data_IF_753380630899
#
_entry.id   IF_753380630899
#
_cell.length_a   1.000
_cell.length_b   1.000
_cell.length_c   1.000
_cell.angle_alpha   90.00
_cell.angle_beta   90.00
_cell.angle_gamma   90.00
#
_symmetry.space_group_name_H-M   'P 1'
#
loop_
_entity.id
_entity.type
_entity.pdbx_description
1 polymer ?
#
# COMPACT_ATOMS: atom_id res chain seq x y z
N UNK A 1 1.50 -27.00 16.60
CA UNK A 1 1.23 -27.19 15.08
C UNK A 1 1.90 -26.77 13.83
N UNK A 2 2.76 -25.44 14.49
CA UNK A 2 3.54 -24.74 13.29
C UNK A 2 5.27 -25.81 13.40
N UNK A 3 5.56 -26.02 14.39
CA UNK A 3 6.29 -26.80 14.86
C UNK A 3 6.41 -28.46 14.36
N UNK A 4 5.40 -28.93 14.61
CA UNK A 4 5.11 -30.10 13.71
C UNK A 4 4.91 -30.10 12.12
N UNK A 5 4.42 -29.33 11.38
CA UNK A 5 4.82 -29.23 9.97
C UNK A 5 6.02 -28.60 9.45
N UNK A 6 6.98 -27.88 9.88
CA UNK A 6 8.44 -27.67 9.76
C UNK A 6 9.24 -28.90 9.80
N UNK A 7 9.30 -29.70 11.34
CA UNK A 7 9.46 -30.98 11.08
C UNK A 7 9.07 -32.25 9.80
N UNK A 8 7.85 -31.78 9.88
CA UNK A 8 7.46 -33.08 8.43
C UNK A 8 7.80 -32.12 7.13
N UNK A 9 8.27 -31.00 7.03
CA UNK A 9 8.70 -30.91 5.28
C UNK A 9 9.94 -30.76 4.88
N UNK A 10 10.97 -30.92 6.36
CA UNK A 10 12.22 -30.13 6.81
C UNK A 10 12.58 -29.10 6.81
N UNK A 11 11.89 -28.29 7.10
CA UNK A 11 12.17 -26.97 6.98
C UNK A 11 12.63 -26.44 8.65
N UNK A 12 14.22 -25.67 8.35
CA UNK A 12 14.69 -24.88 9.36
C UNK A 12 13.51 -23.81 10.50
N UNK A 13 13.11 -24.02 11.37
CA UNK A 13 12.99 -22.81 11.91
C UNK A 13 13.66 -21.42 11.41
N UNK A 14 12.59 -20.34 12.14
CA UNK A 14 13.27 -19.06 11.45
C UNK A 14 13.91 -18.85 13.24
N UNK A 15 15.11 -18.11 13.38
CA UNK A 15 15.58 -18.06 14.78
C UNK A 15 14.91 -16.97 14.92
N UNK A 16 14.11 -15.92 14.54
CA UNK A 16 12.94 -14.80 14.84
C UNK A 16 12.13 -15.00 13.72
N UNK A 17 10.60 -14.40 14.45
CA UNK A 17 9.56 -13.90 13.62
C UNK A 17 9.80 -12.31 13.19
N UNK A 18 10.58 -12.18 13.37
CA UNK A 18 11.32 -10.64 12.83
C UNK A 18 12.45 -10.79 11.61
N UNK A 19 12.98 -12.22 11.24
CA UNK A 19 13.76 -12.29 10.45
C UNK A 19 13.37 -11.95 9.09
N UNK A 20 14.50 -10.74 8.38
CA UNK A 20 14.04 -9.76 7.34
C UNK A 20 14.77 -10.90 6.04
N UNK A 21 14.16 -11.99 5.83
CA UNK A 21 14.49 -12.58 4.83
C UNK A 21 13.78 -12.09 3.65
N UNK A 22 13.96 -12.26 1.85
CA UNK A 22 13.44 -11.35 0.75
C UNK A 22 11.96 -11.67 1.25
N UNK A 23 11.01 -12.95 1.56
CA UNK A 23 10.11 -13.38 1.39
C UNK A 23 9.07 -12.72 2.70
N UNK A 24 9.79 -13.35 3.89
CA UNK A 24 9.34 -12.29 5.24
C UNK A 24 9.26 -10.91 5.39
N UNK A 25 10.30 -9.90 4.49
CA UNK A 25 10.06 -8.78 4.28
C UNK A 25 8.81 -8.66 3.56
N UNK A 26 8.50 -9.54 2.94
CA UNK A 26 7.35 -8.63 1.66
C UNK A 26 6.46 -8.62 2.51
N UNK A 27 6.22 -9.66 3.28
CA UNK A 27 4.82 -10.11 4.20
C UNK A 27 4.98 -9.37 5.77
N UNK A 28 6.04 -9.25 5.81
CA UNK A 28 6.40 -7.52 6.95
C UNK A 28 5.81 -6.33 6.47
N UNK A 29 5.83 -6.18 5.08
CA UNK A 29 5.69 -4.51 4.89
C UNK A 29 3.54 -4.88 4.45
N UNK A 30 3.05 -6.04 4.08
CA UNK A 30 1.85 -5.86 4.48
C UNK A 30 0.93 -5.49 6.06
N UNK A 31 2.01 -6.07 6.62
CA UNK A 31 1.92 -6.04 8.02
C UNK A 31 1.69 -3.84 8.45
N UNK A 32 0.80 -3.71 10.17
CA UNK A 32 1.27 -3.01 10.20
C UNK A 32 2.00 -2.70 11.54
N UNK A 33 3.01 -1.63 11.26
CA UNK A 33 3.16 -0.68 10.97
C UNK A 33 3.44 -0.02 9.62
N UNK A 34 4.00 -1.09 8.65
CA UNK A 34 4.61 -0.48 7.68
C UNK A 34 3.57 0.23 6.48
N UNK A 35 2.08 -0.76 6.37
CA UNK A 35 1.42 -0.54 5.91
C UNK A 35 0.74 0.91 6.08
N UNK A 36 0.58 1.38 7.25
CA UNK A 36 0.59 2.50 7.36
C UNK A 36 1.52 3.98 6.98
N UNK A 37 2.74 3.75 6.81
CA UNK A 37 4.05 4.38 6.37
C UNK A 37 3.67 4.19 5.26
N UNK A 38 3.79 3.30 3.65
CA UNK A 38 3.02 3.50 3.04
C UNK A 38 2.12 4.07 2.54
N UNK A 39 0.53 4.03 3.11
CA UNK A 39 -0.53 4.74 3.25
C UNK A 39 0.04 6.35 3.46
N UNK A 40 0.38 6.55 4.14
CA UNK A 40 0.99 8.03 4.03
C UNK A 40 2.11 8.71 3.04
N UNK A 41 2.48 8.13 2.53
CA UNK A 41 3.95 7.68 0.97
C UNK A 41 3.01 8.36 -0.18
N UNK A 42 1.71 7.30 -0.10
CA UNK A 42 0.92 7.67 -1.31
C UNK A 42 0.41 8.98 -1.15
N UNK A 43 -0.42 9.09 -0.41
CA UNK A 43 -0.92 10.25 0.56
C UNK A 43 -0.30 11.74 0.25
N UNK A 44 0.98 11.27 0.45
CA UNK A 44 2.18 12.67 -0.10
C UNK A 44 2.70 13.22 -1.49
N UNK A 45 2.09 11.77 -1.99
CA UNK A 45 2.50 11.48 -3.66
C UNK A 45 1.27 12.24 -4.47
N UNK A 46 0.14 12.52 -3.78
CA UNK A 46 -1.14 12.64 -4.91
C UNK A 46 -2.13 13.54 -4.07
N UNK A 47 -1.55 14.28 -3.30
CA UNK A 47 -2.69 15.21 -2.37
C UNK A 47 -2.63 16.25 -3.18
N UNK A 48 -1.90 16.64 -3.77
CA UNK A 48 -1.83 18.24 -4.72
C UNK A 48 -2.44 18.03 -5.91
N UNK A 49 -2.78 16.82 -6.26
CA UNK A 49 -3.31 16.72 -7.81
C UNK A 49 -4.29 17.38 -8.45
N UNK A 50 -4.78 17.77 -7.59
CA UNK A 50 -6.13 18.83 -8.30
C UNK A 50 -6.23 20.17 -6.75
N UNK A 51 -6.07 20.25 -5.92
CA UNK A 51 -5.30 21.41 -5.07
C UNK A 51 -4.85 21.71 -6.28
N UNK A 52 -3.59 21.77 -6.56
CA UNK A 52 -2.20 22.40 -7.42
C UNK A 52 -3.08 23.36 -8.45
N UNK A 53 -3.81 22.43 -9.17
CA UNK A 53 -4.71 23.50 -10.05
C UNK A 53 -5.45 24.68 -9.56
N UNK A 54 -6.29 24.55 -8.54
CA UNK A 54 -7.04 25.03 -7.84
C UNK A 54 -6.22 26.49 -6.97
N UNK A 55 -5.11 26.13 -6.52
CA UNK A 55 -4.01 26.88 -5.88
C UNK A 55 -3.63 28.17 -6.77
N UNK A 56 -2.76 27.48 -8.12
CA UNK A 56 -2.40 28.22 -9.24
C UNK A 56 -3.04 28.87 -10.27
N UNK A 57 -4.71 28.73 -10.37
CA UNK A 57 -5.27 29.24 -11.18
C UNK A 57 -5.81 28.34 -12.80
N UNK A 58 -4.81 27.66 -12.58
CA UNK A 58 -4.89 26.70 -13.67
C UNK A 58 -6.05 25.93 -14.34
N UNK A 59 -6.70 25.47 -13.17
CA UNK A 59 -8.17 24.78 -13.43
C UNK A 59 -8.79 25.96 -14.44
N UNK A 60 -8.87 27.30 -14.10
CA UNK A 60 -9.63 28.30 -15.16
C UNK A 60 -9.15 27.77 -16.90
N UNK A 61 -7.98 27.74 -17.21
CA UNK A 61 -7.45 27.14 -18.68
C UNK A 61 -7.97 26.29 -18.84
N UNK A 62 -7.66 25.28 -17.66
CA UNK A 62 -8.41 23.54 -18.15
C UNK A 62 -9.91 23.02 -18.49
N UNK A 63 -10.66 24.40 -17.72
CA UNK A 63 -11.84 23.88 -17.87
C UNK A 63 -12.11 24.99 -19.32
N UNK A 64 -11.66 25.75 -19.59
CA UNK A 64 -11.88 26.95 -20.98
C UNK A 64 -11.81 25.76 -22.50
N UNK A 65 -11.06 24.64 -22.10
CA UNK A 65 -10.71 23.42 -23.52
C UNK A 65 -12.15 23.01 -23.67
N UNK A 66 -11.96 22.29 -24.91
CA UNK A 66 -12.96 21.37 -25.46
C UNK A 66 -13.28 20.36 -24.76
N UNK A 67 -12.67 19.94 -24.28
CA UNK A 67 -12.25 18.51 -23.51
C UNK A 67 -12.62 19.22 -21.91
N UNK A 68 -14.45 18.09 -22.03
CA UNK A 68 -15.25 18.36 -21.34
C UNK A 68 -14.67 18.06 -19.36
N UNK A 69 -15.24 18.47 -18.62
CA UNK A 69 -14.64 18.48 -17.36
C UNK A 69 -14.73 16.89 -16.76
N UNK A 70 -15.30 15.99 -17.08
CA UNK A 70 -15.32 14.64 -16.72
C UNK A 70 -14.12 13.68 -17.42
N UNK A 71 -13.65 14.08 -18.11
CA UNK A 71 -12.51 13.64 -19.28
C UNK A 71 -11.31 13.81 -18.41
N UNK A 72 -11.25 15.31 -17.91
CA UNK A 72 -9.63 15.93 -17.46
C UNK A 72 -9.93 14.87 -16.05
N UNK A 73 -10.85 15.06 -15.38
CA UNK A 73 -11.24 14.07 -14.11
C UNK A 73 -10.55 12.94 -14.18
N UNK A 74 -11.66 11.68 -15.22
CA UNK A 74 -11.03 10.50 -15.52
C UNK A 74 -9.94 10.53 -15.84
N UNK A 75 -9.00 10.91 -16.30
CA UNK A 75 -7.91 11.16 -17.57
C UNK A 75 -6.51 11.13 -15.39
N UNK A 76 -6.88 12.48 -14.85
CA UNK A 76 -6.54 12.43 -13.22
C UNK A 76 -6.22 11.24 -12.49
N UNK A 77 -7.07 10.89 -12.38
CA UNK A 77 -7.97 9.94 -11.53
C UNK A 77 -7.19 8.56 -12.07
N UNK A 78 -7.64 7.75 -13.44
CA UNK A 78 -6.36 6.76 -14.37
C UNK A 78 -5.02 7.17 -14.10
N UNK A 79 -4.34 8.16 -14.24
CA UNK A 79 -3.32 8.40 -13.96
C UNK A 79 -2.61 7.84 -12.75
N UNK A 80 -3.79 8.70 -11.53
CA UNK A 80 -3.24 8.56 -10.43
C UNK A 80 -2.71 7.17 -9.97
N UNK A 81 -4.05 6.41 -10.57
CA UNK A 81 -3.94 4.91 -9.58
C UNK A 81 -2.72 4.21 -10.24
N UNK A 82 -2.68 4.30 -11.57
CA UNK A 82 -2.15 3.51 -12.77
C UNK A 82 -0.47 4.35 -11.72
N UNK A 83 -0.13 5.24 -11.78
CA UNK A 83 1.37 5.57 -11.02
C UNK A 83 1.39 4.75 -9.74
N UNK A 84 0.58 4.97 -8.74
CA UNK A 84 0.10 4.83 -7.31
C UNK A 84 0.92 2.97 -7.15
N UNK A 85 -0.23 2.05 -8.19
CA UNK A 85 0.44 0.63 -8.57
C UNK A 85 1.67 0.64 -9.00
N UNK A 86 2.01 1.56 -9.87
CA UNK A 86 3.40 1.16 -10.08
C UNK A 86 4.85 1.79 -9.36
N UNK A 87 4.39 2.80 -8.35
CA UNK A 87 5.32 3.32 -7.75
C UNK A 87 5.51 1.75 -6.79
N UNK A 88 3.74 1.36 -6.17
CA UNK A 88 3.72 0.38 -5.19
C UNK A 88 4.90 -1.03 -5.74
N UNK A 89 4.56 -1.24 -7.01
CA UNK A 89 5.30 -2.92 -7.25
C UNK A 89 7.01 -2.35 -7.34
N UNK A 90 7.16 -1.04 -7.72
CA UNK A 90 8.65 -0.72 -8.02
C UNK A 90 9.18 -0.64 -6.31
N UNK A 91 8.96 -0.31 -5.26
CA UNK A 91 8.87 0.09 -3.88
C UNK A 91 8.66 -1.65 -3.49
N UNK A 92 8.26 -2.48 -3.60
CA UNK A 92 7.71 -4.24 -3.16
C UNK A 92 9.30 -4.91 -3.56
N UNK A 93 9.76 -4.53 -4.91
CA UNK A 93 10.49 -5.43 -5.51
C UNK A 93 11.46 -5.25 -5.12
N UNK A 94 12.21 -3.86 -5.05
CA UNK A 94 13.58 -3.16 -4.84
C UNK A 94 13.59 -3.65 -3.06
N UNK A 95 12.56 -3.67 -2.08
CA UNK A 95 12.86 -3.98 -0.51
C UNK A 95 12.96 -5.08 -0.67
N UNK A 96 12.19 -5.99 -1.23
CA UNK A 96 12.46 -7.23 -1.61
C UNK A 96 13.86 -7.68 -1.81
N UNK A 97 14.41 -6.78 -2.90
CA UNK A 97 15.87 -7.37 -3.62
C UNK A 97 16.64 -6.68 -2.40
N UNK A 98 16.62 -5.63 -2.01
CA UNK A 98 17.73 -5.26 -0.65
C UNK A 98 17.52 -6.68 0.13
N UNK A 99 16.51 -6.93 0.74
CA UNK A 99 16.00 -7.84 2.15
C UNK A 99 16.61 -9.23 1.76
N UNK A 100 16.42 -9.42 0.34
CA UNK A 100 17.62 -10.67 -0.06
C UNK A 100 18.86 -10.67 0.07
N UNK A 101 19.53 -9.82 -0.45
CA UNK A 101 21.12 -9.67 -0.62
C UNK A 101 21.10 -9.54 0.87
N UNK A 102 20.91 -8.96 1.99
CA UNK A 102 21.44 -9.17 3.34
C UNK A 102 21.30 -10.24 3.89
N UNK A 103 20.16 -10.92 3.55
CA UNK A 103 19.80 -12.03 4.44
C UNK A 103 19.20 -13.23 3.99
N UNK A 104 19.11 -13.14 2.55
CA UNK A 104 18.77 -14.48 1.69
C UNK A 104 17.41 -14.05 1.48
N UNK A 105 16.81 -15.31 0.59
CA UNK A 105 15.80 -15.18 -0.16
C UNK A 105 14.91 -16.37 0.91
N UNK A 106 14.93 -17.07 1.56
CA UNK A 106 14.16 -17.52 2.61
C UNK A 106 13.60 -18.90 1.61
N UNK A 107 12.78 -19.51 2.52
CA UNK A 107 11.86 -20.71 1.56
C UNK A 107 10.50 -20.54 1.71
N UNK A 108 10.13 -20.83 0.20
CA UNK A 108 8.70 -20.32 -0.39
C UNK A 108 7.74 -21.27 0.32
N UNK A 109 7.72 -22.06 0.99
CA UNK A 109 7.11 -23.29 1.60
C UNK A 109 7.18 -22.86 2.85
N UNK A 110 7.82 -22.24 3.54
CA UNK A 110 7.34 -21.89 4.85
C UNK A 110 6.11 -21.39 5.27
N UNK A 111 5.61 -21.76 6.54
CA UNK A 111 3.77 -21.81 7.11
C UNK A 111 3.96 -20.04 7.89
N UNK A 112 3.05 -19.59 6.83
CA UNK A 112 2.29 -18.09 7.45
C UNK A 112 0.89 -18.49 8.07
N UNK A 113 1.35 -17.66 9.52
CA UNK A 113 -0.42 -18.02 10.05
C UNK A 113 -1.20 -17.18 9.37
N UNK A 114 -2.46 -17.74 8.61
CA UNK A 114 -3.36 -16.71 7.84
C UNK A 114 -5.16 -17.23 8.58
N UNK A 115 -5.25 -16.10 9.49
CA UNK A 115 -6.32 -16.34 9.90
C UNK A 115 -6.05 -17.11 11.39
N UNK A 116 -7.41 -17.59 12.11
CA UNK A 116 -7.12 -18.19 13.54
C UNK A 116 -6.73 -19.53 13.58
N UNK A 117 -6.58 -20.22 12.89
CA UNK A 117 -6.03 -21.90 12.67
C UNK A 117 -5.31 -22.35 11.32
N UNK A 118 -5.32 -22.02 10.52
CA UNK A 118 -4.72 -22.25 9.36
C UNK A 118 -3.22 -21.97 8.45
N UNK A 119 -2.47 -22.98 8.88
CA UNK A 119 -1.20 -22.51 8.38
C UNK A 119 -1.19 -22.45 6.86
N UNK A 120 -0.56 -21.55 6.04
CA UNK A 120 -0.73 -21.83 4.57
C UNK A 120 0.63 -21.59 4.33
N UNK A 121 1.12 -21.95 3.17
CA UNK A 121 2.49 -21.80 2.58
C UNK A 121 2.53 -20.26 2.06
N UNK A 122 3.97 -19.82 2.03
CA UNK A 122 3.92 -17.93 1.86
C UNK A 122 2.90 -17.69 0.76
N UNK A 123 3.34 -18.43 -0.84
CA UNK A 123 2.90 -18.19 -1.72
C UNK A 123 1.94 -17.91 -2.15
N UNK A 124 0.91 -19.12 -1.25
CA UNK A 124 -0.44 -19.09 -0.97
C UNK A 124 -0.95 -17.79 -0.12
N UNK A 125 -0.49 -17.14 0.79
CA UNK A 125 -0.74 -16.03 1.46
C UNK A 125 -0.53 -14.96 0.73
N UNK A 126 0.49 -14.72 -0.48
CA UNK A 126 0.77 -13.46 -0.75
C UNK A 126 -0.49 -13.37 -1.84
N UNK A 127 -0.89 -14.77 -2.37
CA UNK A 127 -2.06 -14.84 -3.98
C UNK A 127 -3.15 -14.38 -3.34
N UNK A 128 -3.42 -14.34 -2.39
CA UNK A 128 -4.99 -14.09 -1.00
C UNK A 128 -4.50 -12.58 -0.87
N UNK A 129 -3.53 -12.46 -0.30
CA UNK A 129 -3.78 -11.07 0.29
C UNK A 129 -3.50 -10.24 -0.74
N UNK A 130 -2.95 -10.47 -2.27
CA UNK A 130 -2.40 -9.33 -3.65
C UNK A 130 -3.38 -8.33 -3.40
N UNK A 131 -4.94 -9.43 -3.75
CA UNK A 131 -6.40 -8.20 -4.60
C UNK A 131 -6.57 -7.13 -3.21
N UNK A 132 -6.55 -7.71 -1.56
CA UNK A 132 -6.96 -6.26 -0.74
C UNK A 132 -5.96 -5.31 -0.92
N UNK A 133 -4.57 -5.84 -1.19
CA UNK A 133 -3.43 -4.68 -1.12
C UNK A 133 -4.00 -3.63 -2.53
N UNK A 134 -4.16 -4.70 -3.55
CA UNK A 134 -4.55 -2.98 -4.84
C UNK A 134 -5.63 -2.53 -4.28
N UNK A 135 -6.95 -3.23 -3.82
CA UNK A 135 -8.16 -2.33 -3.34
C UNK A 135 -7.67 -1.38 -2.31
N UNK A 136 -6.85 -1.62 -1.50
CA UNK A 136 -6.48 -0.54 -0.34
C UNK A 136 -5.99 0.77 -1.34
N UNK A 137 -4.75 0.43 -2.38
CA UNK A 137 -4.04 1.30 -2.87
C UNK A 137 -5.37 2.11 -3.80
N UNK A 138 -6.09 1.52 -4.26
CA UNK A 138 -6.95 2.39 -5.59
C UNK A 138 -8.04 3.16 -4.13
N UNK A 139 -8.46 2.37 -3.21
CA UNK A 139 -9.20 3.04 -2.29
C UNK A 139 -8.66 4.50 -1.99
N UNK A 140 -7.36 4.45 -1.40
CA UNK A 140 -6.64 5.29 -0.94
C UNK A 140 -6.51 7.02 -1.69
N UNK A 141 -5.75 6.45 -3.05
CA UNK A 141 -5.70 7.47 -4.21
C UNK A 141 -7.03 7.98 -4.41
N UNK A 142 -8.59 7.20 -4.70
CA UNK A 142 -9.67 7.71 -4.99
C UNK A 142 -10.15 8.04 -3.71
N UNK A 143 -10.16 8.09 -2.48
CA UNK A 143 -10.21 8.97 -1.50
C UNK A 143 -9.45 10.80 -1.12
N UNK A 144 -7.98 10.13 -1.75
CA UNK A 144 -7.09 11.33 -1.32
C UNK A 144 -7.58 11.92 -2.60
N UNK A 145 -7.56 11.65 -4.26
CA UNK A 145 -8.63 12.71 -5.20
C UNK A 145 -9.67 13.28 -4.56
N UNK A 146 -10.66 12.56 -4.38
CA UNK A 146 -11.95 13.03 -4.09
C UNK A 146 -11.75 14.22 -2.85
N UNK A 147 -11.20 14.12 -1.81
CA UNK A 147 -11.10 15.41 -1.01
C UNK A 147 -9.82 16.74 -1.38
N UNK A 148 -9.20 16.16 -2.32
CA UNK A 148 -8.31 16.80 -3.08
C UNK A 148 -9.81 17.91 -3.73
N UNK A 149 -10.34 17.57 -4.63
CA UNK A 149 -11.30 18.48 -5.47
C UNK A 149 -12.35 19.21 -4.49
N UNK A 150 -12.46 18.42 -3.23
CA UNK A 150 -13.49 19.41 -2.50
C UNK A 150 -12.65 20.67 -1.54
N UNK A 151 -11.60 20.27 -1.14
CA UNK A 151 -10.88 20.79 -0.01
C UNK A 151 -10.04 22.31 -0.95
N UNK A 152 -9.72 21.83 -2.19
CA UNK A 152 -9.15 22.74 -2.80
C UNK A 152 -7.42 23.41 -2.32
N UNK A 153 -7.19 23.27 -0.97
CA UNK A 153 -6.07 23.49 -0.51
C UNK A 153 -4.79 22.04 0.06
N UNK A 154 -3.90 21.79 -0.29
CA UNK A 154 -3.34 20.76 0.00
C UNK A 154 -3.14 20.46 1.28
N UNK A 155 -2.68 21.31 2.13
CA UNK A 155 -2.59 20.98 3.88
C UNK A 155 -3.62 20.76 4.15
N UNK A 156 -4.89 20.69 3.94
CA UNK A 156 -5.81 20.45 4.45
C UNK A 156 -6.19 19.20 4.53
N UNK A 157 -5.71 18.80 2.92
CA UNK A 157 -6.21 17.21 2.46
C UNK A 157 -5.10 15.95 3.44
N UNK A 158 -3.65 16.53 3.70
CA UNK A 158 -2.93 15.52 4.41
C UNK A 158 -3.84 15.72 5.76
N UNK A 159 -4.18 16.61 6.23
CA UNK A 159 -4.34 16.94 7.99
C UNK A 159 -5.48 15.81 8.12
N UNK A 160 -6.82 15.45 7.13
CA UNK A 160 -7.61 14.88 6.92
C UNK A 160 -7.20 13.50 6.93
N UNK A 161 -6.48 13.04 5.61
CA UNK A 161 -6.29 11.70 5.60
C UNK A 161 -4.85 11.36 6.51
N UNK A 162 -4.24 11.83 7.11
CA UNK A 162 -3.69 11.27 8.30
C UNK A 162 -4.49 10.64 9.55
N UNK A 163 -5.33 12.25 9.86
CA UNK A 163 -6.13 11.92 11.18
C UNK A 163 -7.06 10.63 11.25
N UNK A 164 -7.59 10.46 9.58
CA UNK A 164 -8.62 8.92 9.50
C UNK A 164 -7.41 7.84 9.49
N UNK A 165 -6.39 7.75 9.11
CA UNK A 165 -5.32 6.92 9.44
C UNK A 165 -4.97 6.48 11.16
N UNK A 166 -4.77 7.37 12.03
CA UNK A 166 -4.54 7.45 13.19
C UNK A 166 -5.69 7.15 13.84
N UNK A 167 -7.05 7.40 13.58
CA UNK A 167 -8.19 7.15 14.09
C UNK A 167 -8.33 5.36 13.94
N UNK A 168 -8.01 5.23 12.75
CA UNK A 168 -8.33 3.88 12.56
C UNK A 168 -7.11 3.02 13.14
N UNK A 169 -5.40 2.81 13.51
CA UNK A 169 -5.14 2.76 14.27
C UNK A 169 -5.57 2.67 15.64
N UNK A 170 -6.23 3.34 16.57
CA UNK A 170 -6.35 3.72 17.51
C UNK A 170 -8.15 2.74 17.76
N UNK A 171 -8.59 2.75 17.02
CA UNK A 171 -9.55 1.44 16.79
C UNK A 171 -9.28 0.01 17.27
N UNK A 172 -8.02 0.21 16.50
CA UNK A 172 -7.63 -1.38 16.67
C UNK A 172 -6.79 -1.91 17.91
N UNK A 173 -6.14 -1.02 18.75
CA UNK A 173 -5.97 -1.41 19.73
C UNK A 173 -6.25 -1.61 20.72
N UNK A 174 -7.84 -1.32 20.72
CA UNK A 174 -8.85 -1.34 21.32
C UNK A 174 -9.50 -3.14 21.70
#
# INVERSE_FOLDING_TARGET
NRLKYLRDNNIAPLESPFEATGQNFLLLQTQYPFSLIWAILLILLFYDMYSLDFETGAYKSLYTKEYGRNKIFNSKCLFSILNALAISIILLVMSTIVATLVNGFGSAIYPVEYGETSLVPWSSAITQMTPAIILGIVFIISLTLFLSQILKNGANIIIIMISLFIMDYSFREV
#
